data_IF_291107699256
#
_entry.id   IF_291107699256
#
_cell.length_a   1.000
_cell.length_b   1.000
_cell.length_c   1.000
_cell.angle_alpha   90.00
_cell.angle_beta   90.00
_cell.angle_gamma   90.00
#
_symmetry.space_group_name_H-M   'P 1'
#
loop_
_entity.id
_entity.type
_entity.pdbx_description
1 polymer ?
#
# COMPACT_ATOMS: atom_id res chain seq x y z
N UNK A 1 7.94 11.03 -3.08
CA UNK A 1 7.02 11.77 -2.64
C UNK A 1 6.37 11.05 -2.36
N UNK A 2 4.83 12.25 -1.64
CA UNK A 2 3.41 12.07 -0.81
C UNK A 2 2.55 11.28 -1.86
N UNK A 3 2.49 9.94 -0.53
CA UNK A 3 0.62 9.22 -1.21
C UNK A 3 -0.03 9.83 0.05
N UNK A 4 -1.03 10.02 -0.38
CA UNK A 4 -2.56 10.22 0.44
C UNK A 4 -3.24 9.65 -0.38
N UNK A 5 -3.80 8.57 0.19
CA UNK A 5 -5.23 7.58 -0.57
C UNK A 5 -6.33 7.64 0.59
N UNK A 6 -7.74 7.41 0.34
CA UNK A 6 -8.30 6.88 1.07
C UNK A 6 -9.77 6.34 0.17
N UNK A 7 -10.41 5.15 1.22
CA UNK A 7 -11.31 4.12 0.72
C UNK A 7 -12.31 3.76 2.11
N UNK A 8 -13.67 4.39 1.59
CA UNK A 8 -14.52 3.91 2.52
C UNK A 8 -14.64 2.72 2.34
N UNK A 9 -15.30 2.14 3.89
CA UNK A 9 -15.30 0.82 3.72
C UNK A 9 -17.26 0.76 4.22
N UNK A 10 -17.40 -0.72 3.17
CA UNK A 10 -18.99 -1.20 3.79
C UNK A 10 -18.87 -1.57 4.93
N UNK A 11 -18.17 -1.53 6.19
CA UNK A 11 -18.21 -2.09 7.56
C UNK A 11 -18.08 -0.94 8.57
N UNK A 12 -18.79 -1.42 9.81
CA UNK A 12 -18.87 -0.49 10.98
C UNK A 12 -16.74 -0.87 11.42
N UNK A 13 -16.62 0.24 12.01
CA UNK A 13 -15.58 0.29 12.54
C UNK A 13 -14.94 -0.74 13.51
N UNK A 14 -15.93 -1.54 14.73
CA UNK A 14 -15.46 -2.34 14.92
C UNK A 14 -15.46 -4.01 14.44
N UNK A 15 -15.69 -3.75 13.49
CA UNK A 15 -16.16 -4.98 12.62
C UNK A 15 -14.52 -5.17 11.77
N UNK A 16 -14.18 -3.89 11.11
CA UNK A 16 -13.07 -3.71 10.24
C UNK A 16 -11.74 -4.15 11.35
N UNK A 17 -11.85 -3.12 12.67
CA UNK A 17 -10.69 -3.48 13.38
C UNK A 17 -10.50 -5.01 14.00
N UNK A 18 -11.58 -5.28 13.95
CA UNK A 18 -11.27 -7.17 14.22
C UNK A 18 -10.86 -8.05 12.93
N UNK A 19 -11.27 -7.80 12.34
CA UNK A 19 -10.53 -7.92 10.80
C UNK A 19 -9.86 -7.50 9.92
N UNK A 20 -8.94 -6.56 10.59
CA UNK A 20 -7.39 -5.83 10.28
C UNK A 20 -6.41 -6.79 11.06
N UNK A 21 -6.87 -6.82 12.37
CA UNK A 21 -6.02 -7.75 13.49
C UNK A 21 -6.34 -9.13 13.29
N UNK A 22 -7.21 -9.80 12.11
CA UNK A 22 -6.84 -11.44 11.24
C UNK A 22 -5.89 -11.11 10.32
N UNK A 23 -6.18 -10.37 9.58
CA UNK A 23 -5.42 -10.07 8.21
C UNK A 23 -3.48 -10.02 8.73
N UNK A 24 -3.34 -9.15 9.99
CA UNK A 24 -2.06 -9.35 10.16
C UNK A 24 -1.53 -10.36 11.17
N UNK A 25 -2.60 -10.92 11.85
CA UNK A 25 -2.47 -12.63 12.21
C UNK A 25 -2.21 -13.68 11.41
N UNK A 26 -2.57 -13.48 9.96
CA UNK A 26 -2.83 -14.57 8.46
C UNK A 26 -1.72 -14.37 7.86
N UNK A 27 -1.18 -12.81 8.00
CA UNK A 27 0.32 -12.80 7.37
C UNK A 27 -0.21 -11.99 5.77
N UNK A 28 -1.64 -11.90 5.21
CA UNK A 28 -2.31 -11.82 4.04
C UNK A 28 -2.24 -9.77 3.79
N UNK A 29 -1.17 -9.43 4.57
CA UNK A 29 -1.17 -8.14 4.48
C UNK A 29 0.30 -8.22 3.05
N UNK A 30 1.48 -9.17 3.69
CA UNK A 30 2.63 -9.54 2.91
C UNK A 30 2.17 -9.62 1.21
N UNK A 31 1.07 -10.54 0.92
CA UNK A 31 1.09 -11.10 -0.94
C UNK A 31 0.32 -9.98 -1.42
N UNK A 32 -1.11 -8.95 -0.43
CA UNK A 32 -1.18 -7.88 -1.27
C UNK A 32 -0.34 -6.24 -1.27
N UNK A 33 0.59 -6.65 -0.27
CA UNK A 33 1.29 -5.79 -0.61
C UNK A 33 2.62 -5.92 -1.76
N UNK A 34 2.85 -6.81 -2.10
CA UNK A 34 3.65 -7.46 -2.81
C UNK A 34 3.33 -7.16 -4.60
N UNK A 35 1.44 -7.06 -4.67
CA UNK A 35 0.85 -7.62 -5.34
C UNK A 35 0.74 -5.82 -5.80
N UNK A 36 0.34 -4.91 -5.02
CA UNK A 36 0.58 -3.81 -4.92
C UNK A 36 1.39 -3.02 -5.31
N UNK A 37 2.60 -3.66 -5.30
CA UNK A 37 3.78 -3.00 -5.83
C UNK A 37 3.84 -3.50 -6.89
N UNK A 38 3.27 -4.53 -7.50
CA UNK A 38 3.85 -4.91 -9.09
C UNK A 38 2.72 -4.27 -9.85
N UNK A 39 1.52 -4.01 -9.25
CA UNK A 39 -0.05 -3.27 -9.81
C UNK A 39 1.36 -1.70 -10.57
N UNK A 40 1.98 -1.24 -9.49
CA UNK A 40 2.45 -0.13 -9.74
C UNK A 40 3.52 0.37 -10.67
N UNK A 41 4.15 -0.77 -10.23
CA UNK A 41 5.32 -0.79 -11.83
C UNK A 41 4.60 -1.26 -12.97
N UNK A 42 3.80 -1.89 -12.90
CA UNK A 42 2.67 -2.11 -14.53
C UNK A 42 2.24 -1.28 -14.71
N UNK A 43 1.37 0.02 -13.92
CA UNK A 43 1.06 1.10 -14.44
C UNK A 43 2.27 2.01 -14.97
N UNK A 44 3.55 1.99 -14.12
CA UNK A 44 4.90 2.89 -14.73
C UNK A 44 5.48 2.30 -16.02
N UNK A 45 5.25 1.04 -16.55
CA UNK A 45 6.12 0.46 -17.15
C UNK A 45 4.91 0.83 -18.50
N UNK A 46 3.80 0.85 -18.50
CA UNK A 46 2.26 1.35 -19.46
C UNK A 46 3.12 2.19 -19.87
N UNK A 47 2.96 3.27 -18.78
CA UNK A 47 2.94 4.56 -19.03
C UNK A 47 4.34 5.38 -20.11
N UNK A 48 5.53 4.59 -19.95
CA UNK A 48 6.89 4.77 -20.35
C UNK A 48 6.97 3.70 -21.84
N UNK A 49 5.96 2.99 -21.81
CA UNK A 49 6.09 1.97 -23.03
C UNK A 49 7.70 1.47 -23.31
N UNK A 50 8.08 0.64 -21.88
CA UNK A 50 8.70 -0.13 -21.57
C UNK A 50 8.76 -1.45 -21.09
N UNK A 51 9.56 -1.89 -20.99
CA UNK A 51 9.57 -3.67 -20.60
C UNK A 51 9.21 -3.60 -19.08
N UNK A 52 8.76 -4.41 -18.70
CA UNK A 52 8.73 -4.50 -17.23
C UNK A 52 10.06 -4.65 -16.60
N UNK A 53 9.45 -3.76 -15.23
CA UNK A 53 10.17 -3.21 -14.17
C UNK A 53 10.49 -4.34 -13.29
N UNK A 54 11.35 -4.93 -13.45
CA UNK A 54 11.84 -6.09 -12.83
C UNK A 54 12.42 -5.66 -11.48
N UNK A 55 11.53 -4.90 -10.58
CA UNK A 55 12.04 -4.59 -9.19
C UNK A 55 10.90 -5.30 -8.41
N UNK A 56 11.76 -6.23 -7.50
CA UNK A 56 11.40 -7.25 -6.42
C UNK A 56 10.62 -6.65 -5.25
N UNK A 57 9.67 -6.43 -4.45
CA UNK A 57 9.06 -6.49 -2.89
C UNK A 57 10.23 -7.27 -2.19
N UNK A 58 11.15 -6.76 -1.66
CA UNK A 58 12.07 -7.55 -0.65
C UNK A 58 11.64 -8.40 0.62
N UNK A 59 11.10 -6.88 1.26
CA UNK A 59 10.40 -6.56 2.52
C UNK A 59 8.91 -6.10 2.64
N UNK A 60 8.27 -6.76 3.75
CA UNK A 60 7.44 -6.39 4.58
C UNK A 60 7.93 -5.92 5.60
N UNK A 61 8.00 -4.59 6.49
CA UNK A 61 8.00 -4.91 7.84
C UNK A 61 6.65 -3.99 8.11
N UNK A 62 5.71 -4.84 9.08
CA UNK A 62 4.47 -3.95 9.80
C UNK A 62 5.16 -3.45 11.32
N UNK A 63 4.65 -2.84 11.89
CA UNK A 63 5.01 -2.34 12.91
C UNK A 63 4.17 -2.57 13.74
N UNK A 64 4.06 -2.69 15.24
CA UNK A 64 3.45 -2.64 15.99
C UNK A 64 1.90 -1.47 16.13
N UNK A 65 0.82 -1.85 15.77
CA UNK A 65 -0.54 -0.83 15.48
C UNK A 65 -0.57 0.02 16.37
N UNK A 66 -1.09 0.55 16.90
CA UNK A 66 -0.99 1.87 17.48
C UNK A 66 -2.48 2.19 17.08
N UNK A 67 -3.48 1.55 18.48
CA UNK A 67 -4.96 2.11 18.66
C UNK A 67 -5.02 2.47 19.53
N UNK A 68 -6.12 3.18 19.06
CA UNK A 68 -6.61 4.53 19.89
C UNK A 68 -8.49 4.43 19.96
N UNK A 69 -8.71 5.82 20.51
CA UNK A 69 -10.43 5.88 20.60
C UNK A 69 -10.92 6.40 19.00
N UNK A 70 -11.57 5.27 18.23
CA UNK A 70 -11.78 5.21 17.02
C UNK A 70 -11.02 5.12 15.66
N UNK A 71 -9.73 5.05 16.25
CA UNK A 71 -8.74 4.83 15.01
C UNK A 71 -7.71 3.99 15.43
N UNK A 72 -7.09 3.09 14.23
CA UNK A 72 -5.63 2.08 14.46
C UNK A 72 -5.26 2.51 13.30
N UNK A 73 -4.02 2.88 14.40
CA UNK A 73 -2.94 3.52 12.36
C UNK A 73 -1.82 1.85 12.69
N UNK A 74 -1.31 1.56 11.21
CA UNK A 74 -0.80 0.05 11.43
C UNK A 74 0.62 1.02 10.52
N UNK A 75 1.46 1.64 10.65
CA UNK A 75 2.87 1.79 9.92
C UNK A 75 3.34 0.56 9.03
N UNK A 76 3.84 0.93 7.98
CA UNK A 76 4.03 0.03 6.62
C UNK A 76 5.11 0.43 6.25
N UNK A 77 6.30 -0.52 5.95
CA UNK A 77 7.23 -0.52 5.78
C UNK A 77 7.64 -1.05 4.15
N UNK A 78 7.69 -0.76 2.83
CA UNK A 78 7.85 -1.65 1.94
C UNK A 78 9.53 -1.39 1.66
N UNK A 79 10.15 -2.55 1.53
CA UNK A 79 11.92 -2.65 0.97
C UNK A 79 11.65 -3.28 -0.22
N UNK A 80 12.49 -2.38 -1.03
CA UNK A 80 12.99 -3.45 -2.56
C UNK A 80 14.17 -3.78 -2.41
N UNK A 81 15.09 -4.29 -3.30
CA UNK A 81 16.02 -4.28 -3.56
C UNK A 81 16.26 -3.62 -5.16
N UNK A 82 17.18 -2.26 -5.02
CA UNK A 82 18.18 -1.63 -6.24
C UNK A 82 18.62 -2.18 -7.27
N UNK A 83 18.66 -2.09 -8.49
CA UNK A 83 19.86 -2.56 -9.01
C UNK A 83 20.90 -3.51 -8.65
N UNK A 84 21.78 -2.48 -7.91
CA UNK A 84 22.67 -2.80 -7.18
C UNK A 84 22.93 -4.33 -5.97
N UNK A 85 21.55 -4.59 -5.72
CA UNK A 85 21.66 -5.54 -4.43
C UNK A 85 20.90 -4.82 -3.03
N UNK A 86 21.18 -3.71 -3.18
CA UNK A 86 20.86 -3.00 -2.05
C UNK A 86 19.63 -2.90 -1.53
N UNK A 87 18.69 -2.96 -0.31
CA UNK A 87 17.92 -2.62 0.12
C UNK A 87 17.28 -1.33 0.29
N UNK A 88 16.28 -1.42 -0.23
CA UNK A 88 16.00 0.24 0.15
C UNK A 88 14.69 0.26 0.49
N UNK A 89 14.16 1.23 1.37
CA UNK A 89 12.74 1.69 1.98
C UNK A 89 12.13 2.32 0.80
N UNK A 90 11.08 1.80 0.17
CA UNK A 90 10.53 2.36 -1.01
C UNK A 90 9.23 2.77 -0.82
N UNK A 91 8.57 2.35 0.18
CA UNK A 91 7.20 2.86 1.15
C UNK A 91 7.47 3.12 2.42
N UNK A 92 7.30 4.17 3.10
CA UNK A 92 7.19 4.78 4.10
C UNK A 92 5.56 4.72 4.59
N UNK A 93 4.70 4.62 4.93
CA UNK A 93 3.26 4.53 5.29
C UNK A 93 2.90 4.44 5.95
N UNK A 94 1.45 4.96 7.08
CA UNK A 94 0.72 4.76 7.88
C UNK A 94 -0.32 4.44 7.10
N UNK A 95 -1.04 3.25 7.45
CA UNK A 95 -2.08 2.69 7.12
C UNK A 95 -3.09 2.88 7.96
N UNK A 96 -4.09 4.22 8.19
CA UNK A 96 -5.09 4.25 9.67
C UNK A 96 -6.31 3.66 8.95
N UNK A 97 -7.42 3.27 9.82
CA UNK A 97 -8.63 2.93 9.92
C UNK A 97 -9.21 4.07 10.94
N UNK A 98 -10.02 4.95 10.82
CA UNK A 98 -10.98 5.38 11.53
C UNK A 98 -12.11 5.20 11.07
N UNK A 99 -12.78 6.08 12.13
CA UNK A 99 -14.06 5.71 12.29
C UNK A 99 -15.13 6.89 12.14
N UNK A 100 -15.75 7.28 10.87
CA UNK A 100 -16.52 8.18 10.48
C UNK A 100 -18.13 8.56 9.86
N UNK A 101 -19.00 8.62 11.69
CA UNK A 101 -20.05 8.27 11.75
C UNK A 101 -20.61 6.63 11.28
N UNK A 102 -21.42 6.35 10.78
CA UNK A 102 -21.71 5.29 10.63
C UNK A 102 -20.84 4.36 9.66
N UNK A 103 -19.57 4.97 9.25
CA UNK A 103 -18.89 3.91 8.17
C UNK A 103 -17.76 4.61 9.00
N UNK A 104 -16.56 3.45 8.28
CA UNK A 104 -15.01 3.25 8.41
C UNK A 104 -14.43 3.83 7.11
N UNK A 105 -13.57 4.40 7.67
CA UNK A 105 -12.67 5.34 6.37
C UNK A 105 -10.91 4.90 6.77
N UNK A 106 -10.78 3.92 5.45
CA UNK A 106 -9.33 3.31 5.48
C UNK A 106 -8.42 4.42 5.14
N UNK A 107 -7.58 4.80 5.27
CA UNK A 107 -6.54 6.03 5.09
C UNK A 107 -5.18 5.49 4.91
N UNK A 108 -4.27 5.43 3.89
CA UNK A 108 -2.94 5.81 3.23
C UNK A 108 -1.51 6.72 3.16
N UNK A 109 -1.42 6.95 3.94
CA UNK A 109 -0.55 8.38 3.98
C UNK A 109 1.13 7.78 4.56
N UNK A 110 1.62 8.48 3.90
CA UNK A 110 3.10 8.04 3.62
C UNK A 110 4.07 8.38 2.88
N UNK A 111 5.40 7.85 2.19
CA UNK A 111 5.94 8.52 1.28
C UNK A 111 6.49 7.30 0.85
N UNK A 112 6.30 7.38 -0.88
CA UNK A 112 7.28 6.65 -1.88
C UNK A 112 8.47 6.95 -2.34
N UNK A 113 9.06 6.23 -2.71
CA UNK A 113 10.43 6.14 -3.66
C UNK A 113 10.60 5.14 -4.32
N UNK A 114 10.56 5.55 -5.26
CA UNK A 114 11.32 4.63 -6.75
C UNK A 114 12.67 3.88 -6.15
N UNK A 115 12.81 2.35 -6.36
CA UNK A 115 14.18 2.22 -5.72
C UNK A 115 15.31 2.65 -7.22
N UNK A 116 14.92 3.30 -8.35
CA UNK A 116 15.52 3.53 -9.23
C UNK A 116 14.76 5.01 -10.03
N UNK A 117 16.27 5.49 -10.79
CA UNK A 117 15.84 6.99 -11.37
C UNK A 117 14.91 6.61 -12.64
N UNK A 118 13.13 6.69 -12.72
CA UNK A 118 12.54 6.42 -13.37
C UNK A 118 13.08 7.43 -14.58
N UNK A 119 14.01 6.84 -15.84
CA UNK A 119 14.43 7.73 -17.31
C UNK A 119 13.07 8.23 -17.91
N UNK A 120 12.78 9.05 -18.31
CA UNK A 120 11.95 10.30 -18.98
C UNK A 120 11.71 11.03 -19.90
N UNK A 121 11.11 11.45 -20.91
CA UNK A 121 11.48 13.03 -21.23
C UNK A 121 11.34 13.74 -19.94
N UNK A 122 12.46 14.88 -19.81
CA UNK A 122 11.87 16.01 -18.68
C UNK A 122 11.06 16.41 -18.34
N UNK A 123 10.14 16.39 -19.31
CA UNK A 123 8.89 17.04 -19.16
C UNK A 123 7.57 16.33 -18.33
N UNK A 124 7.87 14.96 -17.98
CA UNK A 124 7.04 13.88 -17.76
C UNK A 124 7.54 12.91 -16.63
N UNK A 125 9.49 13.46 -16.46
CA UNK A 125 9.92 12.63 -15.04
C UNK A 125 9.74 12.90 -13.94
N UNK A 126 9.11 13.55 -13.42
CA UNK A 126 8.04 13.88 -12.07
C UNK A 126 6.91 13.05 -11.49
N UNK A 127 5.88 13.15 -13.26
CA UNK A 127 4.57 12.57 -12.92
C UNK A 127 5.08 10.87 -12.86
N UNK A 128 6.07 10.18 -13.14
CA UNK A 128 6.13 8.87 -13.29
C UNK A 128 6.53 8.37 -12.05
N UNK A 129 7.27 8.89 -11.08
CA UNK A 129 6.80 8.07 -9.78
C UNK A 129 5.87 8.42 -9.01
N UNK A 130 5.09 9.48 -9.05
CA UNK A 130 3.85 9.80 -8.73
C UNK A 130 2.88 8.99 -9.17
N UNK A 131 2.90 8.85 -10.39
CA UNK A 131 1.64 7.30 -11.14
C UNK A 131 2.09 6.36 -10.43
N UNK A 132 3.14 5.47 -10.17
CA UNK A 132 3.69 4.38 -9.37
C UNK A 132 2.71 4.32 -8.22
N UNK A 133 3.48 5.38 -7.38
CA UNK A 133 2.88 5.60 -5.95
C UNK A 133 1.95 5.37 -5.90
N UNK A 134 0.39 6.34 -6.89
CA UNK A 134 -0.67 6.32 -6.93
C UNK A 134 -1.39 4.87 -7.11
N UNK A 135 -0.55 4.33 -8.28
CA UNK A 135 -1.53 3.07 -8.44
C UNK A 135 -1.08 1.90 -7.20
N UNK A 136 0.26 2.16 -7.08
CA UNK A 136 0.55 0.95 -5.45
C UNK A 136 -0.62 1.42 -4.63
N UNK A 137 -0.77 2.55 -4.12
CA UNK A 137 -1.52 2.98 -3.21
C UNK A 137 -2.79 2.59 -3.36
N UNK A 138 -3.57 2.56 -4.44
CA UNK A 138 -4.76 2.47 -4.65
C UNK A 138 -5.00 1.29 -4.67
N UNK A 139 -4.04 0.64 -5.78
CA UNK A 139 -4.31 -0.97 -5.62
C UNK A 139 -4.21 -1.61 -3.69
N UNK A 140 -3.41 -1.57 -3.28
CA UNK A 140 -2.91 -1.79 -1.66
C UNK A 140 -4.59 -1.26 -0.90
N UNK A 141 -5.10 -0.24 -1.17
CA UNK A 141 -6.04 0.10 -0.54
C UNK A 141 -7.49 -1.01 -0.51
N UNK A 142 -7.57 -0.84 -2.21
CA UNK A 142 -8.61 -1.86 -2.69
C UNK A 142 -8.52 -2.84 -2.53
N UNK A 143 -7.30 -4.11 -2.20
CA UNK A 143 -7.24 -5.06 -1.81
C UNK A 143 -7.47 -5.50 -0.38
N UNK A 144 -6.58 -4.49 0.31
CA UNK A 144 -6.91 -4.42 1.77
C UNK A 144 -8.38 -4.05 2.15
N UNK A 145 -9.28 -3.33 1.55
CA UNK A 145 -10.85 -2.94 1.68
C UNK A 145 -11.25 -3.99 1.27
N UNK A 146 -10.90 -4.96 0.17
CA UNK A 146 -11.84 -6.08 -0.35
C UNK A 146 -12.09 -7.17 0.65
N UNK A 147 -10.36 -7.11 1.57
CA UNK A 147 -9.90 -8.39 2.26
C UNK A 147 -10.91 -7.94 3.97
N UNK A 148 -11.12 -6.61 4.14
CA UNK A 148 -12.49 -6.22 5.29
C UNK A 148 -13.40 -6.46 4.64
N UNK A 149 -13.97 -6.59 3.45
CA UNK A 149 -15.13 -6.59 3.25
C UNK A 149 -16.20 -7.77 3.27
N UNK A 150 -15.13 -8.71 3.19
CA UNK A 150 -15.00 -10.13 2.85
C UNK A 150 -15.40 -10.55 4.31
N UNK A 151 -16.34 -11.30 4.60
CA UNK A 151 -16.12 -11.88 5.87
C UNK A 151 -15.43 -13.51 6.09
N UNK A 152 -14.61 -13.02 6.25
CA UNK A 152 -13.70 -14.04 6.13
C UNK A 152 -14.22 -15.49 6.92
N UNK A 153 -13.65 -16.60 5.95
CA UNK A 153 -14.50 -17.51 6.53
C UNK A 153 -14.00 -18.22 7.48
N UNK A 154 -14.96 -18.19 8.75
CA UNK A 154 -14.42 -18.99 10.20
C UNK A 154 -14.53 -20.45 9.64
N UNK A 155 -13.36 -21.42 9.99
CA UNK A 155 -14.13 -22.90 10.05
C UNK A 155 -15.56 -22.86 10.82
#
# INVERSE_FOLDING_TARGET
MQVRRRYPLDARFVVARVRLARLLHEGTLTPASEDAYRSGLAALSSALGTGPFVSALAGLRLLEPATGAGIVTLPLHWEATDPAGQLLTVLDADLMLTAVRARTMLRLVGSFRLPFVAAGPAAEGWMLPQLAATASADSLLTRVASALASPGAGP
#
